data_IF_188694709551
#
_entry.id   IF_188694709551
#
_cell.length_a   1.000
_cell.length_b   1.000
_cell.length_c   1.000
_cell.angle_alpha   90.00
_cell.angle_beta   90.00
_cell.angle_gamma   90.00
#
_symmetry.space_group_name_H-M   'P 1'
#
loop_
_entity.id
_entity.type
_entity.pdbx_description
1 polymer ?
#
# COMPACT_ATOMS: atom_id res chain seq x y z
N UNK A 1 1.35 -9.58 26.76
CA UNK A 1 0.45 -8.99 26.37
C UNK A 1 0.58 -9.28 24.35
N UNK A 2 -0.36 -9.90 23.74
CA UNK A 2 -0.09 -9.91 22.76
C UNK A 2 -0.33 -8.76 21.59
N UNK A 3 0.51 -8.45 20.51
CA UNK A 3 0.74 -7.69 20.09
C UNK A 3 -1.02 -6.97 19.15
N UNK A 4 -1.78 -8.00 18.74
CA UNK A 4 -3.31 -7.57 18.87
C UNK A 4 -3.83 -6.84 20.06
N UNK A 5 -3.66 -7.23 21.53
CA UNK A 5 -4.03 -6.60 22.86
C UNK A 5 -3.24 -4.94 22.67
N UNK A 6 -2.24 -5.12 22.62
CA UNK A 6 -1.13 -3.92 22.64
C UNK A 6 -1.85 -2.76 21.53
N UNK A 7 -1.96 -3.03 20.22
CA UNK A 7 -2.25 -2.25 19.40
C UNK A 7 -3.89 -2.25 18.72
N UNK A 8 -4.88 -2.85 19.87
CA UNK A 8 -6.10 -3.00 19.05
C UNK A 8 -6.49 -3.41 18.07
N UNK A 9 -5.97 -4.37 16.91
CA UNK A 9 -5.12 -5.14 15.86
C UNK A 9 -4.26 -5.39 15.43
N UNK A 10 -4.33 -5.57 14.22
CA UNK A 10 -2.63 -5.92 13.56
C UNK A 10 -2.84 -5.78 12.42
N UNK A 11 -2.18 -5.32 11.43
CA UNK A 11 -1.89 -4.76 9.68
C UNK A 11 -1.69 -6.26 9.05
N UNK A 12 -2.46 -6.57 7.99
CA UNK A 12 -2.28 -7.71 6.93
C UNK A 12 -1.67 -6.98 5.73
N UNK A 13 -0.49 -6.60 5.56
CA UNK A 13 0.67 -6.25 4.44
C UNK A 13 -0.08 -6.92 3.39
N UNK A 14 0.64 -8.32 3.17
CA UNK A 14 0.55 -8.87 2.09
C UNK A 14 -1.16 -8.96 1.17
N UNK A 15 -1.48 -9.75 2.19
CA UNK A 15 -3.28 -9.99 1.69
C UNK A 15 -3.64 -8.63 0.75
N UNK A 16 -3.19 -7.30 0.87
CA UNK A 16 -3.74 -6.44 0.25
C UNK A 16 -3.38 -6.04 -1.45
N UNK A 17 -2.54 -7.26 -1.64
CA UNK A 17 -2.14 -6.90 -3.24
C UNK A 17 -3.38 -7.99 -3.55
N UNK A 18 -3.37 -9.14 -2.83
CA UNK A 18 -4.52 -10.00 -3.24
C UNK A 18 -5.87 -9.10 -3.51
N UNK A 19 -6.28 -7.88 -2.86
CA UNK A 19 -7.84 -7.83 -2.12
C UNK A 19 -7.52 -6.35 -3.50
N UNK A 20 -6.43 -5.83 -3.73
CA UNK A 20 -6.62 -5.19 -4.65
C UNK A 20 -6.70 -5.53 -6.26
N UNK A 21 -5.94 -6.63 -6.51
CA UNK A 21 -6.73 -7.47 -8.04
C UNK A 21 -8.54 -7.69 -7.45
N UNK A 22 -8.55 -8.10 -6.60
CA UNK A 22 -10.09 -9.03 -6.92
C UNK A 22 -11.16 -7.48 -6.41
N UNK A 23 -10.82 -6.53 -6.39
CA UNK A 23 -11.64 -5.10 -6.11
C UNK A 23 -10.44 -4.07 -5.83
N UNK A 24 -10.33 -3.49 -6.93
CA UNK A 24 -9.47 -2.19 -6.49
C UNK A 24 -9.97 -0.90 -6.02
N UNK A 25 -11.23 -0.83 -6.16
CA UNK A 25 -12.18 0.03 -5.17
C UNK A 25 -11.90 0.31 -3.97
N UNK A 26 -11.49 -1.08 -3.29
CA UNK A 26 -11.18 -0.80 -1.66
C UNK A 26 -10.08 0.54 -1.32
N UNK A 27 -9.25 0.66 -2.79
CA UNK A 27 -8.34 1.62 -2.52
C UNK A 27 -7.95 2.94 -3.12
N UNK A 28 -7.42 3.80 -2.68
CA UNK A 28 -7.28 5.22 -3.66
C UNK A 28 -5.92 5.01 -4.03
N UNK A 29 -5.07 5.15 -5.26
CA UNK A 29 -4.09 4.83 -5.83
C UNK A 29 -3.97 6.72 -6.57
N UNK A 30 -2.63 6.98 -6.47
CA UNK A 30 -1.58 8.03 -7.22
C UNK A 30 -0.54 7.59 -7.93
N UNK A 31 -0.64 8.12 -9.35
CA UNK A 31 0.78 7.66 -9.93
C UNK A 31 2.05 8.43 -9.64
N UNK A 32 2.98 8.01 -9.22
CA UNK A 32 4.08 8.82 -9.25
C UNK A 32 5.39 8.09 -10.14
N UNK A 33 6.41 9.31 -9.84
CA UNK A 33 7.72 8.56 -10.07
C UNK A 33 8.44 7.70 -9.18
N UNK A 34 9.04 6.76 -9.17
CA UNK A 34 9.44 6.01 -8.19
C UNK A 34 10.97 5.17 -8.55
N UNK A 35 11.86 5.13 -7.93
CA UNK A 35 13.33 4.61 -8.04
C UNK A 35 13.27 3.53 -7.06
N UNK A 36 14.26 3.15 -6.92
CA UNK A 36 14.94 1.90 -5.63
C UNK A 36 16.07 2.76 -5.36
N UNK A 37 16.58 2.84 -3.87
CA UNK A 37 17.96 3.33 -3.98
C UNK A 37 19.03 2.14 -3.33
N UNK A 38 19.92 1.57 -4.14
CA UNK A 38 20.56 0.82 -4.43
C UNK A 38 22.18 0.90 -3.55
N UNK A 39 22.45 1.91 -3.19
CA UNK A 39 24.05 2.30 -2.99
C UNK A 39 24.34 3.12 -1.49
N UNK A 40 23.39 3.68 -1.39
CA UNK A 40 23.64 5.00 0.05
C UNK A 40 23.74 3.49 1.26
N UNK A 41 24.68 4.44 2.12
CA UNK A 41 24.75 3.97 3.41
C UNK A 41 24.11 3.88 4.47
N UNK A 42 23.16 4.82 4.69
CA UNK A 42 22.27 4.80 5.28
C UNK A 42 20.80 4.47 5.08
N UNK A 43 20.79 4.49 3.59
CA UNK A 43 19.27 4.88 2.71
C UNK A 43 18.97 3.27 1.73
N UNK A 44 19.78 2.59 1.68
CA UNK A 44 19.68 0.97 0.13
C UNK A 44 18.58 0.48 0.82
N UNK A 45 17.43 0.38 -0.50
CA UNK A 45 16.24 -0.47 -0.07
C UNK A 45 15.71 0.19 -0.08
N UNK A 46 15.83 1.38 0.01
CA UNK A 46 14.54 2.82 0.38
C UNK A 46 14.22 2.52 -1.16
N UNK A 47 12.42 3.14 -1.36
CA UNK A 47 11.42 3.06 -2.15
C UNK A 47 11.69 4.67 -2.19
N UNK A 48 12.47 5.28 -3.24
CA UNK A 48 12.15 6.99 -3.01
C UNK A 48 11.44 7.34 -3.75
N UNK A 49 10.05 7.98 -3.63
CA UNK A 49 9.06 8.66 -4.57
C UNK A 49 8.85 9.69 -4.20
N UNK A 50 8.97 10.53 -5.46
CA UNK A 50 8.78 11.70 -5.76
C UNK A 50 7.75 12.59 -5.55
N UNK A 51 7.57 13.18 -4.49
CA UNK A 51 5.89 14.21 -4.27
C UNK A 51 5.94 15.32 -4.62
N UNK A 52 6.78 15.79 -5.15
CA UNK A 52 7.05 17.28 -5.53
C UNK A 52 6.07 17.58 -6.93
N UNK A 53 5.35 18.52 -6.79
CA UNK A 53 3.97 18.96 -7.72
C UNK A 53 4.66 19.45 -9.53
N UNK A 54 5.71 19.15 -9.50
CA UNK A 54 6.73 19.83 -11.10
C UNK A 54 5.98 19.23 -12.00
N UNK A 55 5.34 19.72 -13.17
CA UNK A 55 5.47 19.36 -14.39
C UNK A 55 5.94 18.00 -15.06
N UNK A 56 7.26 17.80 -15.02
CA UNK A 56 8.16 17.44 -15.57
C UNK A 56 8.10 15.86 -14.99
N UNK A 57 7.81 16.20 -13.39
CA UNK A 57 8.01 14.79 -12.78
C UNK A 57 6.74 14.12 -12.85
N UNK A 58 5.47 14.75 -13.09
CA UNK A 58 3.91 14.01 -13.65
C UNK A 58 4.00 13.13 -14.69
N UNK A 59 5.37 13.89 -15.85
CA UNK A 59 5.55 12.76 -17.64
C UNK A 59 6.02 11.80 -17.35
N UNK A 60 7.48 11.81 -15.61
CA UNK A 60 8.22 10.93 -15.57
C UNK A 60 7.08 9.21 -14.91
N UNK A 61 6.26 9.62 -14.23
CA UNK A 61 5.67 8.97 -13.21
C UNK A 61 5.84 7.94 -13.97
N UNK A 62 5.66 6.20 -12.99
CA UNK A 62 5.95 5.30 -13.91
C UNK A 62 5.43 4.18 -12.94
N UNK A 63 4.82 4.53 -11.42
CA UNK A 63 4.01 3.36 -10.80
C UNK A 63 2.78 4.08 -10.05
N UNK A 64 1.36 3.19 -9.73
CA UNK A 64 0.78 3.66 -9.15
C UNK A 64 0.83 3.50 -7.42
N UNK A 65 0.79 4.06 -6.86
CA UNK A 65 0.73 3.72 -5.40
C UNK A 65 -0.47 3.78 -4.56
N UNK A 66 -0.86 2.62 -3.63
CA UNK A 66 -1.87 2.96 -3.19
C UNK A 66 -1.80 3.78 -1.78
N UNK A 67 -2.07 4.70 -1.67
CA UNK A 67 -2.19 6.03 -0.76
C UNK A 67 -3.24 5.93 0.73
N UNK A 68 -4.86 5.32 0.57
CA UNK A 68 -5.63 4.81 1.12
C UNK A 68 -6.29 3.71 0.71
N UNK A 69 -6.77 3.01 1.52
CA UNK A 69 -7.21 1.99 1.92
C UNK A 69 -8.72 1.76 2.58
N UNK A 70 -10.00 1.41 1.93
CA UNK A 70 -10.96 1.13 2.89
C UNK A 70 -11.13 0.07 4.00
N UNK A 71 -10.28 -0.07 5.14
CA UNK A 71 -10.18 -0.96 6.44
C UNK A 71 -11.26 -1.85 6.68
N UNK A 72 -12.82 -0.89 6.42
CA UNK A 72 -13.82 -2.36 7.21
C UNK A 72 -14.23 -2.78 5.71
N UNK A 73 -14.19 -2.40 4.19
CA UNK A 73 -14.56 -3.25 3.50
C UNK A 73 -13.62 -4.40 3.03
N UNK A 74 -12.45 -4.22 3.14
CA UNK A 74 -11.13 -4.66 3.37
C UNK A 74 -11.05 -6.20 4.05
N UNK A 75 -11.45 -6.02 5.76
CA UNK A 75 -11.94 -6.51 6.91
C UNK A 75 -12.90 -7.41 6.25
N UNK A 76 -14.12 -7.08 5.64
CA UNK A 76 -15.01 -7.86 5.49
C UNK A 76 -14.82 -8.77 4.40
N UNK A 77 -13.97 -8.72 3.15
CA UNK A 77 -13.43 -9.30 2.02
C UNK A 77 -12.97 -10.22 2.67
N UNK A 78 -11.64 -9.99 3.73
CA UNK A 78 -10.96 -11.50 4.10
C UNK A 78 -11.72 -12.54 4.94
N UNK A 79 -12.52 -11.62 6.42
CA UNK A 79 -13.85 -12.63 6.49
C UNK A 79 -14.19 -13.59 6.08
N UNK A 80 -15.17 -13.07 5.04
CA UNK A 80 -15.93 -13.59 4.27
C UNK A 80 -15.47 -14.52 3.54
N UNK A 81 -13.97 -14.57 3.16
CA UNK A 81 -13.54 -15.52 2.44
C UNK A 81 -12.71 -16.20 3.50
N UNK A 82 -12.45 -16.20 4.57
CA UNK A 82 -11.58 -17.45 5.31
C UNK A 82 -13.05 -18.34 6.55
N UNK A 83 -13.96 -17.28 6.26
CA UNK A 83 -15.32 -18.07 7.33
C UNK A 83 -16.30 -18.96 6.23
N UNK A 84 -16.04 -18.47 4.93
CA UNK A 84 -17.30 -19.08 3.92
C UNK A 84 -18.38 -18.42 4.18
N UNK A 85 -18.68 -17.35 5.03
CA UNK A 85 -20.22 -16.58 5.28
C UNK A 85 -20.28 -15.02 4.22
#
# INVERSE_FOLDING_TARGET
RSLVEKFNGFSLHDPQAIAYMVDPTLFRTEKYKVDIEVHGELTRGMTVVERRYYRRVKEDANTDIIVEADAKRFLKLIMDRVTGE
#
